data_IF_696365076144
#
_entry.id   IF_696365076144
#
_cell.length_a   1.000
_cell.length_b   1.000
_cell.length_c   1.000
_cell.angle_alpha   90.00
_cell.angle_beta   90.00
_cell.angle_gamma   90.00
#
_symmetry.space_group_name_H-M   'P 1'
#
loop_
_entity.id
_entity.type
_entity.pdbx_description
1 polymer ?
#
# COMPACT_ATOMS: atom_id res chain seq x y z
N UNK A 1 -0.08 -5.03 -25.18
CA UNK A 1 0.21 -3.91 -25.56
C UNK A 1 0.42 -3.04 -24.43
N UNK A 2 1.97 -2.69 -24.19
CA UNK A 2 3.08 -2.13 -23.42
C UNK A 2 2.49 -0.25 -23.67
N UNK A 3 1.99 0.23 -22.44
CA UNK A 3 2.19 1.63 -22.36
C UNK A 3 4.20 2.31 -22.29
N UNK A 4 4.19 3.28 -22.99
CA UNK A 4 5.82 3.68 -22.58
C UNK A 4 5.22 5.09 -22.12
N UNK A 5 5.61 5.14 -20.74
CA UNK A 5 5.48 6.52 -19.98
C UNK A 5 5.69 7.45 -20.75
N UNK A 6 6.66 7.53 -21.05
CA UNK A 6 7.77 8.89 -21.61
C UNK A 6 7.29 8.93 -22.87
N UNK A 7 6.31 8.78 -22.98
CA UNK A 7 5.42 9.51 -24.42
C UNK A 7 4.11 9.87 -23.78
N UNK A 8 3.89 9.69 -21.95
CA UNK A 8 2.96 10.85 -21.44
C UNK A 8 3.31 12.04 -20.91
N UNK A 9 3.64 12.82 -21.86
CA UNK A 9 4.05 14.12 -21.46
C UNK A 9 2.51 15.23 -21.18
N UNK A 10 2.83 16.78 -20.52
CA UNK A 10 2.16 17.40 -20.52
C UNK A 10 1.80 17.75 -21.87
N UNK A 11 2.87 17.99 -22.60
CA UNK A 11 1.98 17.91 -23.96
C UNK A 11 1.71 17.30 -25.24
N UNK A 12 1.99 16.20 -24.87
CA UNK A 12 0.92 14.77 -25.75
C UNK A 12 -0.10 14.21 -25.39
N UNK A 13 -0.53 14.04 -23.85
CA UNK A 13 -1.16 14.14 -23.11
C UNK A 13 -2.82 14.80 -23.61
N UNK A 14 -3.16 15.58 -23.54
CA UNK A 14 -4.27 16.52 -24.08
C UNK A 14 -4.39 16.04 -25.46
N UNK A 15 -3.96 15.77 -26.97
CA UNK A 15 -4.55 15.29 -27.75
C UNK A 15 -4.70 13.92 -27.69
N UNK A 16 -4.06 13.27 -26.68
CA UNK A 16 -4.63 11.58 -26.50
C UNK A 16 -6.24 11.58 -26.31
N UNK A 17 -5.91 12.46 -25.08
CA UNK A 17 -7.52 12.48 -24.45
C UNK A 17 -8.63 12.89 -25.52
N UNK A 18 -8.32 13.88 -26.24
CA UNK A 18 -9.33 14.61 -27.42
C UNK A 18 -9.60 13.50 -28.57
N UNK A 19 -8.63 12.81 -28.63
CA UNK A 19 -8.79 11.66 -29.67
C UNK A 19 -9.29 9.88 -29.28
N UNK A 20 -9.42 9.54 -27.38
CA UNK A 20 -9.52 8.98 -27.06
C UNK A 20 -10.39 8.80 -26.26
N UNK A 21 -10.94 9.93 -25.64
CA UNK A 21 -12.00 10.02 -24.69
C UNK A 21 -11.31 10.11 -23.33
N UNK A 22 -11.90 10.30 -22.19
CA UNK A 22 -11.72 9.94 -21.20
C UNK A 22 -11.72 8.67 -20.66
N UNK A 23 -10.51 7.50 -20.33
CA UNK A 23 -10.87 5.87 -20.03
C UNK A 23 -10.79 5.96 -18.69
N UNK A 24 -11.30 7.15 -17.88
CA UNK A 24 -12.12 6.90 -16.82
C UNK A 24 -13.27 7.32 -15.95
N UNK A 25 -13.95 7.69 -17.47
CA UNK A 25 -15.22 8.43 -17.74
C UNK A 25 -16.04 7.25 -16.68
N UNK A 26 -16.19 6.45 -16.76
CA UNK A 26 -17.45 5.34 -15.92
C UNK A 26 -16.62 4.93 -14.55
N UNK A 27 -15.88 5.29 -14.17
CA UNK A 27 -15.17 5.17 -12.58
C UNK A 27 -16.19 4.95 -11.55
N UNK A 28 -16.98 6.23 -11.66
CA UNK A 28 -17.30 6.90 -10.00
C UNK A 28 -19.46 5.46 -10.26
N UNK A 29 -19.21 5.36 -11.93
CA UNK A 29 -21.15 4.52 -11.24
C UNK A 29 -21.26 3.54 -11.23
N UNK A 30 -20.05 2.35 -10.83
CA UNK A 30 -20.48 1.18 -10.17
C UNK A 30 -19.03 0.99 -9.03
N UNK A 31 -19.28 1.62 -7.76
CA UNK A 31 -19.03 1.46 -6.68
C UNK A 31 -18.74 -0.18 -6.60
N UNK A 32 -17.79 -0.42 -6.29
CA UNK A 32 -17.61 -1.72 -6.20
C UNK A 32 -17.54 -2.47 -4.23
N UNK A 33 -17.84 -3.38 -3.49
CA UNK A 33 -17.85 -4.02 -2.12
C UNK A 33 -16.24 -4.15 -1.95
N UNK A 34 -15.66 -4.01 -0.76
CA UNK A 34 -14.63 -4.15 -0.32
C UNK A 34 -14.56 -5.71 0.20
N UNK A 35 -15.60 -6.63 0.24
CA UNK A 35 -15.75 -7.56 0.58
C UNK A 35 -15.05 -8.72 0.36
N UNK A 36 -15.43 -9.04 -0.57
CA UNK A 36 -13.70 -10.10 -1.53
C UNK A 36 -12.74 -9.89 -0.87
N UNK A 37 -11.94 -8.47 -0.56
CA UNK A 37 -10.57 -7.94 0.25
C UNK A 37 -10.48 -8.54 1.29
N UNK A 38 -11.33 -8.10 2.01
CA UNK A 38 -11.72 -8.50 3.57
C UNK A 38 -11.61 -10.05 3.76
N UNK A 39 -12.26 -10.77 3.16
CA UNK A 39 -12.49 -12.33 3.04
C UNK A 39 -10.70 -12.63 2.53
N UNK A 40 -9.86 -12.07 1.35
CA UNK A 40 -8.48 -12.95 1.43
C UNK A 40 -8.01 -12.04 2.81
N UNK A 41 -8.01 -11.29 3.21
CA UNK A 41 -7.66 -10.74 4.63
C UNK A 41 -7.57 -11.72 5.76
N UNK A 42 -9.22 -12.21 6.00
CA UNK A 42 -9.32 -13.13 7.05
C UNK A 42 -8.48 -14.50 6.92
N UNK A 43 -8.32 -15.02 5.93
CA UNK A 43 -8.17 -16.18 5.38
C UNK A 43 -6.51 -16.38 5.36
N UNK A 44 -6.01 -14.73 5.17
CA UNK A 44 -4.21 -14.65 5.10
C UNK A 44 -3.95 -14.40 7.13
N UNK A 45 -5.02 -13.92 7.59
CA UNK A 45 -4.43 -13.97 9.04
C UNK A 45 -4.66 -15.48 9.80
N UNK A 46 -5.88 -16.11 9.34
CA UNK A 46 -6.31 -18.00 9.78
C UNK A 46 -4.78 -19.01 9.20
N UNK A 47 -3.98 -17.99 8.24
CA UNK A 47 -3.10 -19.04 7.76
C UNK A 47 -1.38 -18.18 8.55
N UNK A 48 -1.47 -17.74 9.35
CA UNK A 48 -0.47 -16.83 10.11
C UNK A 48 0.06 -15.74 9.55
N UNK A 49 -0.60 -15.44 8.70
CA UNK A 49 0.07 -13.75 7.70
C UNK A 49 0.28 -12.90 8.11
N UNK A 50 0.93 -11.95 8.78
CA UNK A 50 0.56 -10.87 9.37
C UNK A 50 1.05 -9.79 8.61
N UNK A 51 -0.01 -8.67 8.98
CA UNK A 51 0.24 -7.15 8.48
C UNK A 51 1.21 -6.85 7.73
N UNK A 52 1.45 -6.56 6.89
CA UNK A 52 3.01 -5.89 6.45
C UNK A 52 3.33 -4.56 7.01
N UNK A 53 4.82 -4.60 6.79
CA UNK A 53 5.18 -3.28 7.85
C UNK A 53 5.11 -2.60 7.32
N UNK A 54 4.53 -1.00 7.81
CA UNK A 54 4.65 -0.08 7.20
C UNK A 54 5.85 0.55 7.15
N UNK A 55 6.03 1.63 5.98
CA UNK A 55 7.38 2.34 5.78
C UNK A 55 7.89 2.87 7.12
N UNK A 56 9.09 2.73 6.76
CA UNK A 56 10.21 3.35 7.77
C UNK A 56 9.80 4.89 8.52
N UNK A 57 9.43 5.53 7.68
CA UNK A 57 8.90 6.68 7.97
C UNK A 57 7.72 7.06 9.18
N UNK A 58 6.68 6.20 8.75
CA UNK A 58 5.63 5.94 9.81
C UNK A 58 5.91 5.90 11.04
N UNK A 59 4.95 6.73 12.17
CA UNK A 59 4.69 5.86 13.83
C UNK A 59 4.84 4.49 13.57
N UNK A 60 5.57 3.75 14.34
CA UNK A 60 5.16 1.97 14.91
C UNK A 60 3.44 2.24 15.31
N UNK A 61 2.94 1.08 14.52
CA UNK A 61 1.81 0.52 15.56
C UNK A 61 2.15 -0.56 16.55
N UNK A 62 1.06 -0.46 17.48
CA UNK A 62 0.98 -2.10 18.52
C UNK A 62 0.85 -3.19 17.92
N UNK A 63 1.36 -4.27 18.25
CA UNK A 63 2.30 -5.12 17.37
C UNK A 63 2.98 -5.21 16.51
N UNK A 64 3.72 -4.26 16.07
CA UNK A 64 4.44 -4.18 15.11
C UNK A 64 5.83 -4.74 15.31
N UNK A 65 6.84 -5.29 14.60
CA UNK A 65 8.04 -5.94 14.58
C UNK A 65 8.92 -5.00 14.58
N UNK A 66 10.12 -4.93 15.36
CA UNK A 66 11.35 -3.86 15.01
C UNK A 66 11.58 -3.96 14.09
N UNK A 67 11.28 -2.95 13.19
CA UNK A 67 11.64 -2.25 11.75
C UNK A 67 13.13 -2.39 11.60
N UNK A 68 14.02 -2.02 12.56
CA UNK A 68 15.93 -1.82 12.50
C UNK A 68 16.00 -3.04 12.62
N UNK A 69 17.30 -3.36 11.99
CA UNK A 69 18.06 -4.30 11.54
C UNK A 69 18.72 -4.67 13.30
N UNK A 70 18.38 -5.88 13.91
CA UNK A 70 19.59 -6.49 15.20
C UNK A 70 20.69 -5.49 15.69
N UNK A 71 21.32 -5.22 15.15
CA UNK A 71 23.09 -4.39 15.17
C UNK A 71 22.30 -2.85 15.87
N UNK A 72 21.35 -2.80 15.62
CA UNK A 72 20.80 -1.35 15.70
C UNK A 72 19.48 -1.00 16.58
N UNK A 73 19.44 -1.95 16.78
CA UNK A 73 18.02 -2.44 18.32
C UNK A 73 18.48 -1.47 19.52
N UNK A 74 18.03 -0.64 20.20
CA UNK A 74 18.51 -0.13 21.17
C UNK A 74 17.83 -1.79 21.93
N UNK A 75 18.95 -2.01 23.16
CA UNK A 75 19.03 -2.89 24.26
C UNK A 75 17.46 -2.48 25.19
N UNK A 76 16.43 -3.25 25.39
CA UNK A 76 16.03 -3.06 26.41
C UNK A 76 16.10 -2.61 27.88
N UNK A 77 15.89 -1.60 28.61
CA UNK A 77 16.10 -0.88 30.07
C UNK A 77 15.44 -2.26 30.43
N UNK A 78 16.11 -2.37 31.55
CA UNK A 78 15.61 -3.35 32.53
C UNK A 78 14.74 -2.57 33.41
N UNK A 79 13.62 -3.26 33.59
CA UNK A 79 12.70 -2.59 34.26
C UNK A 79 13.01 -2.24 35.44
N UNK A 80 12.96 -1.02 36.54
CA UNK A 80 12.80 -0.88 37.84
C UNK A 80 12.82 -1.78 38.39
N UNK A 81 13.45 -3.01 39.24
CA UNK A 81 12.66 -3.61 40.79
C UNK A 81 12.18 -2.65 41.68
N UNK A 82 11.17 -2.56 41.90
CA UNK A 82 10.49 -2.04 43.33
C UNK A 82 8.74 -2.65 43.72
#
# INVERSE_FOLDING_TARGET
>A
DTVRPDLLTIETVPGRIAASGDPWADMDDHPQSLEPFLELVRRDQEAGLPDAPWPPVYPKMAGEPPRVAPSRARKPKPSPSG
#
